data_IF_872486043055
#
_entry.id   IF_872486043055
#
_cell.length_a   1.000
_cell.length_b   1.000
_cell.length_c   1.000
_cell.angle_alpha   90.00
_cell.angle_beta   90.00
_cell.angle_gamma   90.00
#
_symmetry.space_group_name_H-M   'P 1'
#
loop_
_entity.id
_entity.type
_entity.pdbx_description
1 polymer ?
#
# COMPACT_ATOMS: atom_id res chain seq x y z
N UNK A 1 18.83 14.68 -20.51
CA UNK A 1 18.63 15.54 -19.30
C UNK A 1 18.77 14.17 -17.85
N UNK A 2 19.15 15.04 -16.63
CA UNK A 2 19.54 14.35 -15.91
C UNK A 2 18.50 14.92 -14.99
N UNK A 3 17.22 15.00 -15.52
CA UNK A 3 16.36 14.87 -14.46
C UNK A 3 15.11 13.47 -14.05
N UNK A 4 15.37 13.40 -12.81
CA UNK A 4 14.66 12.23 -12.36
C UNK A 4 12.87 12.06 -13.21
N UNK A 5 12.11 10.98 -13.61
CA UNK A 5 11.31 10.61 -14.88
C UNK A 5 10.30 10.29 -13.42
N UNK A 6 10.80 9.00 -13.01
CA UNK A 6 9.88 7.81 -12.20
C UNK A 6 10.34 7.96 -11.00
N UNK A 7 9.08 7.07 -10.20
CA UNK A 7 9.99 6.56 -8.31
C UNK A 7 10.46 8.18 -7.69
N UNK A 8 11.77 7.59 -6.90
CA UNK A 8 11.67 8.18 -6.05
C UNK A 8 13.19 9.39 -6.86
N UNK A 9 13.66 9.17 -7.83
CA UNK A 9 14.45 10.29 -8.97
C UNK A 9 13.67 11.09 -9.30
N UNK A 10 12.26 10.69 -9.53
CA UNK A 10 11.23 12.07 -9.70
C UNK A 10 10.89 13.02 -8.16
N UNK A 11 10.91 11.92 -7.47
CA UNK A 11 10.12 12.72 -5.93
C UNK A 11 11.26 13.75 -5.22
N UNK A 12 12.71 13.52 -5.25
CA UNK A 12 13.70 13.86 -5.30
C UNK A 12 14.73 14.77 -5.90
N UNK A 13 13.87 14.89 -7.43
CA UNK A 13 14.93 15.67 -8.08
C UNK A 13 15.69 16.39 -7.76
N UNK A 14 15.06 17.75 -7.15
CA UNK A 14 15.39 18.81 -6.50
C UNK A 14 16.65 18.65 -5.35
N UNK A 15 16.66 17.57 -4.63
CA UNK A 15 17.57 16.85 -3.39
C UNK A 15 18.92 16.31 -4.11
N UNK A 16 18.41 15.75 -5.41
CA UNK A 16 19.72 15.11 -6.08
C UNK A 16 20.45 15.65 -7.16
N UNK A 17 19.69 16.63 -7.97
CA UNK A 17 20.04 16.95 -8.85
C UNK A 17 21.32 17.87 -9.35
N UNK A 18 21.54 18.48 -7.59
CA UNK A 18 21.99 19.32 -7.33
C UNK A 18 22.19 21.01 -8.33
N UNK A 19 23.35 21.63 -8.77
CA UNK A 19 22.95 22.91 -9.54
C UNK A 19 24.08 22.54 -10.15
N UNK A 20 23.79 23.09 -11.70
CA UNK A 20 24.89 23.01 -12.66
C UNK A 20 25.33 24.39 -12.41
N UNK A 21 26.94 24.20 -12.83
CA UNK A 21 27.59 25.36 -12.87
C UNK A 21 28.03 25.94 -14.11
N UNK A 22 28.79 27.19 -14.36
CA UNK A 22 28.80 28.16 -15.65
C UNK A 22 30.67 28.38 -15.65
N UNK A 23 30.75 28.20 -16.60
CA UNK A 23 32.57 28.62 -17.06
C UNK A 23 31.84 29.19 -18.91
N UNK A 24 33.56 30.25 -18.27
CA UNK A 24 33.50 30.89 -20.11
C UNK A 24 35.25 30.06 -20.54
N UNK A 25 34.49 29.48 -21.60
CA UNK A 25 35.69 28.71 -22.24
C UNK A 25 35.63 29.57 -23.88
N UNK A 26 37.24 29.50 -24.14
CA UNK A 26 37.16 29.57 -25.83
C UNK A 26 37.19 28.07 -26.67
N UNK A 27 36.59 28.64 -27.57
CA UNK A 27 36.29 27.32 -28.39
C UNK A 27 36.71 27.20 -30.44
N UNK A 28 36.87 26.81 -30.84
CA UNK A 28 37.15 26.50 -32.28
C UNK A 28 35.77 26.99 -32.52
N UNK A 29 35.94 26.84 -33.98
CA UNK A 29 35.23 26.73 -35.13
C UNK A 29 33.42 25.51 -34.82
N UNK A 30 34.42 24.78 -34.45
CA UNK A 30 33.72 23.58 -34.34
C UNK A 30 33.19 23.20 -32.97
N UNK A 31 33.30 24.13 -31.93
CA UNK A 31 32.47 24.10 -30.39
C UNK A 31 33.65 23.34 -29.60
N UNK A 32 34.68 22.81 -30.36
CA UNK A 32 36.14 22.05 -29.42
C UNK A 32 36.18 23.18 -28.32
N UNK A 33 36.54 22.46 -27.16
CA UNK A 33 37.62 23.65 -25.61
C UNK A 33 38.70 23.79 -25.92
N UNK A 34 39.20 24.90 -26.26
CA UNK A 34 40.50 25.12 -26.57
C UNK A 34 40.94 25.31 -24.87
N UNK A 35 40.44 26.34 -24.55
CA UNK A 35 40.57 26.82 -23.07
C UNK A 35 39.69 26.96 -21.63
N UNK A 36 39.93 26.69 -20.35
CA UNK A 36 38.58 27.60 -19.97
C UNK A 36 39.49 28.26 -19.21
N UNK A 37 38.51 29.93 -19.86
CA UNK A 37 39.06 30.92 -18.96
C UNK A 37 38.55 31.61 -17.61
N UNK A 38 37.34 31.24 -17.40
CA UNK A 38 37.01 31.71 -16.23
C UNK A 38 35.51 30.33 -15.63
N UNK A 39 35.69 30.47 -13.92
CA UNK A 39 34.43 29.87 -13.40
C UNK A 39 33.54 30.72 -13.26
N UNK A 40 32.63 31.38 -13.90
CA UNK A 40 31.49 32.32 -13.62
C UNK A 40 30.45 31.61 -12.69
N UNK A 41 30.55 29.98 -12.23
CA UNK A 41 29.45 29.95 -11.58
C UNK A 41 29.84 28.23 -10.66
N UNK A 42 30.77 27.80 -9.97
CA UNK A 42 30.91 26.50 -9.37
C UNK A 42 29.39 25.67 -9.64
N UNK A 43 29.65 24.62 -10.18
CA UNK A 43 28.40 23.77 -9.95
C UNK A 43 28.58 22.62 -8.32
N UNK A 44 27.20 22.80 -7.78
CA UNK A 44 26.98 22.21 -6.56
C UNK A 44 26.74 21.05 -7.11
N UNK A 45 27.21 20.11 -6.31
CA UNK A 45 26.51 18.32 -6.08
C UNK A 45 25.46 18.48 -5.45
N UNK A 46 24.77 17.23 -5.58
CA UNK A 46 23.49 17.15 -4.76
C UNK A 46 23.78 16.37 -3.53
N UNK A 47 22.37 16.05 -2.95
CA UNK A 47 23.06 15.94 -1.66
C UNK A 47 22.65 13.75 -1.92
N UNK A 48 23.16 13.25 -1.08
CA UNK A 48 22.90 11.85 -0.42
C UNK A 48 21.69 11.42 -0.13
N UNK A 49 21.16 10.48 -0.55
CA UNK A 49 19.91 9.87 -0.01
C UNK A 49 19.95 8.40 0.81
N UNK A 50 19.50 8.20 2.04
CA UNK A 50 19.94 6.75 2.21
C UNK A 50 18.60 6.26 2.31
N UNK A 51 18.42 5.38 1.39
CA UNK A 51 16.57 4.92 1.61
C UNK A 51 16.65 3.69 2.78
N UNK A 52 15.05 3.40 3.08
CA UNK A 52 15.50 2.53 4.38
C UNK A 52 14.99 0.93 3.48
N UNK A 53 15.41 0.97 2.38
CA UNK A 53 15.27 0.10 1.73
C UNK A 53 16.43 -1.60 1.75
N UNK A 54 16.13 -2.49 2.53
CA UNK A 54 17.02 -3.31 2.88
C UNK A 54 17.73 -4.19 1.15
N UNK A 55 18.32 -3.83 0.59
CA UNK A 55 18.94 -5.15 -0.51
C UNK A 55 18.41 -5.86 -0.85
N UNK A 56 18.62 -6.85 0.76
CA UNK A 56 18.68 -8.33 0.90
C UNK A 56 17.37 -8.43 1.01
N UNK A 57 16.31 -7.65 1.62
CA UNK A 57 15.19 -8.11 1.61
C UNK A 57 14.63 -7.82 0.62
N UNK A 58 15.30 -6.79 -0.41
CA UNK A 58 14.58 -6.64 -1.51
C UNK A 58 14.60 -7.44 -2.64
N UNK A 59 15.54 -7.87 -2.36
CA UNK A 59 15.99 -9.00 -3.23
C UNK A 59 15.42 -10.65 -3.34
N UNK A 60 15.62 -11.09 -2.13
CA UNK A 60 14.40 -11.92 -1.66
C UNK A 60 13.05 -11.94 -1.80
N UNK A 61 12.29 -10.82 -1.68
CA UNK A 61 11.46 -10.61 -1.95
C UNK A 61 10.53 -10.05 -3.09
N UNK A 62 11.50 -9.92 -4.29
CA UNK A 62 11.77 -10.02 -5.64
C UNK A 62 11.55 -11.46 -6.67
N UNK A 63 12.67 -12.09 -5.48
CA UNK A 63 13.00 -13.52 -5.79
C UNK A 63 11.66 -14.13 -5.52
N UNK A 64 11.19 -14.08 -4.55
CA UNK A 64 10.08 -15.23 -4.51
C UNK A 64 8.83 -14.59 -5.12
N UNK A 65 8.61 -13.37 -5.18
CA UNK A 65 7.96 -12.97 -6.39
C UNK A 65 7.56 -13.30 -7.36
N UNK A 66 8.47 -13.65 -8.25
CA UNK A 66 9.05 -13.79 -9.30
C UNK A 66 8.53 -15.51 -9.32
N UNK A 67 9.08 -16.08 -8.57
CA UNK A 67 8.76 -17.52 -8.03
C UNK A 67 7.36 -17.89 -8.16
N UNK A 68 6.41 -17.13 -7.32
CA UNK A 68 5.18 -17.09 -7.43
C UNK A 68 4.42 -16.80 -9.05
N UNK A 69 4.66 -15.71 -9.15
CA UNK A 69 4.01 -15.04 -10.84
C UNK A 69 4.41 -16.47 -11.68
N UNK A 70 5.68 -17.16 -12.03
CA UNK A 70 6.23 -17.99 -13.06
C UNK A 70 5.12 -19.40 -12.56
N UNK A 71 5.37 -19.70 -11.35
CA UNK A 71 4.31 -20.92 -10.70
C UNK A 71 2.74 -20.92 -11.25
N UNK A 72 2.19 -19.35 -11.19
CA UNK A 72 0.83 -19.63 -11.24
C UNK A 72 0.14 -18.98 -12.35
N UNK A 73 1.45 -18.68 -13.39
CA UNK A 73 1.19 -17.92 -14.43
C UNK A 73 0.10 -16.60 -14.39
N UNK A 74 0.49 -16.06 -13.34
CA UNK A 74 0.11 -14.83 -12.64
C UNK A 74 0.37 -13.23 -13.70
N UNK A 75 -0.66 -12.45 -13.94
CA UNK A 75 -0.62 -11.48 -15.34
C UNK A 75 0.22 -10.46 -14.42
N UNK A 76 0.50 -10.16 -12.85
CA UNK A 76 0.81 -9.13 -11.91
C UNK A 76 0.76 -10.02 -11.09
N UNK A 77 1.67 -9.13 -10.06
CA UNK A 77 1.90 -9.42 -8.50
C UNK A 77 2.78 -8.23 -8.06
N UNK A 78 2.01 -8.01 -6.73
CA UNK A 78 2.88 -7.20 -5.91
C UNK A 78 3.62 -7.53 -4.12
N UNK A 79 4.75 -6.68 -3.39
CA UNK A 79 4.91 -7.36 -2.40
C UNK A 79 5.19 -6.03 -1.41
N UNK A 80 5.03 -6.10 -0.33
CA UNK A 80 5.85 -4.27 0.33
C UNK A 80 6.45 -5.37 1.65
N UNK A 81 7.32 -5.06 2.33
CA UNK A 81 7.71 -5.47 3.52
C UNK A 81 7.94 -4.43 4.40
N UNK A 82 7.48 -4.08 5.67
CA UNK A 82 7.75 -2.74 6.13
C UNK A 82 8.07 -3.17 7.72
N UNK A 83 9.03 -2.78 8.00
CA UNK A 83 9.65 -2.25 9.95
C UNK A 83 8.04 -1.66 10.85
N UNK A 84 7.49 -2.93 11.46
CA UNK A 84 6.56 -2.35 12.12
C UNK A 84 6.70 -1.54 13.37
N UNK A 85 8.10 -0.84 13.61
CA UNK A 85 8.52 -0.24 14.40
C UNK A 85 8.29 0.97 14.14
N UNK A 86 9.18 1.51 13.48
CA UNK A 86 9.30 2.68 12.60
C UNK A 86 8.36 3.25 11.26
N UNK A 87 7.94 1.88 10.53
CA UNK A 87 7.43 2.81 9.59
C UNK A 87 8.06 2.42 8.29
N UNK A 88 9.11 2.16 8.24
CA UNK A 88 10.03 2.19 6.76
C UNK A 88 9.62 1.05 6.12
N UNK A 89 9.77 1.18 4.51
CA UNK A 89 9.34 0.83 3.63
C UNK A 89 11.06 -0.08 3.52
N UNK A 90 11.13 -1.59 3.86
CA UNK A 90 12.33 -2.10 3.45
C UNK A 90 12.19 -2.84 2.45
N UNK A 91 11.34 -3.36 1.58
CA UNK A 91 11.27 -3.60 0.60
C UNK A 91 9.69 -3.32 -0.52
N UNK A 92 9.91 -2.98 -1.39
CA UNK A 92 8.42 -2.92 -2.47
C UNK A 92 8.97 -3.21 -4.11
N UNK A 93 8.49 -4.81 -4.46
CA UNK A 93 8.44 -5.01 -5.62
C UNK A 93 6.87 -5.24 -6.23
N UNK A 94 7.37 -4.98 -7.86
CA UNK A 94 6.41 -5.34 -8.23
C UNK A 94 6.63 -6.35 -9.79
N UNK A 95 5.84 -7.02 -10.11
CA UNK A 95 6.08 -7.73 -11.17
C UNK A 95 4.73 -7.44 -12.61
N UNK A 96 4.86 -7.58 -13.83
CA UNK A 96 6.30 -7.63 -14.69
C UNK A 96 7.24 -6.14 -13.83
N UNK A 97 8.49 -6.15 -13.97
CA UNK A 97 9.30 -5.43 -13.73
C UNK A 97 10.21 -5.48 -14.95
N UNK A 98 11.87 -4.57 -15.25
CA UNK A 98 12.40 -4.67 -16.24
C UNK A 98 13.55 -3.67 -15.84
N UNK A 99 14.50 -4.22 -16.36
CA UNK A 99 15.47 -3.11 -16.36
C UNK A 99 15.41 -1.60 -17.42
N UNK A 100 15.60 -0.49 -16.17
CA UNK A 100 15.02 0.33 -16.72
C UNK A 100 16.63 1.37 -17.47
N UNK A 101 18.16 0.81 -17.56
CA UNK A 101 18.62 0.96 -18.38
C UNK A 101 18.85 0.60 -19.26
N UNK A 102 17.65 -0.23 -19.54
CA UNK A 102 17.84 -0.90 -20.91
C UNK A 102 16.38 0.68 -21.59
N UNK A 103 16.82 1.65 -22.38
CA UNK A 103 15.46 2.40 -23.15
C UNK A 103 14.28 1.89 -23.58
N UNK A 104 14.57 0.71 -24.41
CA UNK A 104 13.63 0.02 -25.00
C UNK A 104 12.27 -0.72 -23.76
N UNK A 105 12.82 -0.89 -22.85
CA UNK A 105 12.09 -0.96 -21.46
C UNK A 105 11.40 -0.28 -21.15
N UNK A 106 11.63 0.69 -20.80
CA UNK A 106 11.29 1.76 -20.42
C UNK A 106 9.34 2.39 -20.57
N UNK A 107 8.46 0.90 -20.60
CA UNK A 107 7.67 1.24 -20.83
C UNK A 107 6.04 1.32 -19.46
N UNK A 108 5.23 2.32 -19.46
CA UNK A 108 4.50 2.18 -18.19
C UNK A 108 4.05 0.88 -17.75
N UNK A 109 3.91 -0.24 -18.14
CA UNK A 109 3.60 -1.59 -17.71
C UNK A 109 4.77 -2.21 -16.19
N UNK A 110 5.75 -1.31 -17.01
CA UNK A 110 7.68 -1.94 -16.12
C UNK A 110 8.44 -1.19 -15.24
N UNK A 111 7.65 -0.09 -15.42
CA UNK A 111 8.31 1.21 -14.46
C UNK A 111 7.34 1.24 -13.20
N UNK A 112 5.67 1.21 -13.78
CA UNK A 112 4.89 1.48 -12.36
C UNK A 112 4.86 0.72 -11.12
N UNK A 113 4.46 1.54 -10.36
CA UNK A 113 4.91 0.84 -8.68
C UNK A 113 3.45 0.46 -8.24
N UNK A 114 2.80 -0.76 -8.68
CA UNK A 114 1.44 -1.42 -8.45
C UNK A 114 1.13 -1.45 -7.05
N UNK A 115 2.03 -1.35 -6.02
CA UNK A 115 1.95 -1.71 -4.87
C UNK A 115 1.36 0.15 -4.63
N UNK A 116 1.75 1.03 -4.67
CA UNK A 116 1.21 2.73 -4.25
C UNK A 116 0.07 3.13 -5.51
N UNK A 117 -0.08 2.02 -6.59
CA UNK A 117 -0.69 2.79 -7.65
C UNK A 117 -1.84 2.23 -8.05
N UNK A 118 -2.13 1.21 -7.91
CA UNK A 118 -3.04 0.04 -8.06
C UNK A 118 -3.74 -0.02 -7.25
N UNK A 119 -5.29 -0.56 -7.16
CA UNK A 119 -6.18 -0.11 -6.40
C UNK A 119 -7.24 -1.28 -6.22
N UNK A 120 -7.31 -2.01 -5.10
CA UNK A 120 -8.35 -3.72 -5.21
C UNK A 120 -8.54 -3.39 -4.27
N UNK A 121 -10.11 -4.78 -4.07
CA UNK A 121 -11.02 -4.93 -2.80
C UNK A 121 -10.28 -5.72 -2.27
N UNK A 122 -9.42 -5.64 -1.15
CA UNK A 122 -8.82 -6.47 0.09
C UNK A 122 -9.56 -7.51 -0.18
N UNK A 123 -10.87 -7.44 0.06
CA UNK A 123 -12.02 -8.95 0.40
C UNK A 123 -11.15 -9.96 1.96
N UNK A 124 -11.28 -10.80 2.19
CA UNK A 124 -11.55 -11.22 3.74
C UNK A 124 -9.98 -11.16 3.78
N UNK A 125 -9.09 -10.38 3.53
CA UNK A 125 -7.75 -9.72 4.08
C UNK A 125 -8.28 -8.17 5.11
N UNK A 126 -9.82 -8.01 4.96
CA UNK A 126 -10.14 -6.69 5.49
C UNK A 126 -10.80 -7.16 7.04
N UNK A 127 -11.17 -8.56 7.26
CA UNK A 127 -11.49 -9.27 7.94
C UNK A 127 -10.96 -9.09 9.29
N UNK A 128 -9.67 -8.82 10.02
CA UNK A 128 -8.96 -8.53 11.07
C UNK A 128 -8.79 -7.36 11.26
N UNK A 129 -9.33 -6.46 10.17
CA UNK A 129 -9.55 -4.48 10.87
C UNK A 129 -11.19 -4.61 11.62
N UNK A 130 -12.15 -5.36 10.72
CA UNK A 130 -13.53 -5.36 11.47
C UNK A 130 -13.36 -6.17 12.67
N UNK A 131 -12.87 -7.41 13.06
CA UNK A 131 -12.67 -7.27 14.17
C UNK A 131 -12.02 -6.71 15.19
N UNK A 132 -10.94 -6.20 14.99
CA UNK A 132 -10.05 -5.32 15.45
C UNK A 132 -11.12 -4.25 15.64
N UNK A 133 -11.38 -3.50 15.33
CA UNK A 133 -12.45 -2.27 15.69
C UNK A 133 -13.68 -2.72 16.97
N UNK A 134 -14.02 -3.95 16.49
CA UNK A 134 -15.49 -4.43 17.48
C UNK A 134 -14.73 -5.14 18.89
N UNK A 135 -13.42 -5.34 19.17
CA UNK A 135 -12.70 -5.44 19.98
C UNK A 135 -12.27 -4.43 20.90
N UNK A 136 -11.73 -3.77 19.79
CA UNK A 136 -11.60 -2.53 20.98
C UNK A 136 -12.35 -1.36 21.26
N UNK A 137 -13.57 -1.36 20.66
CA UNK A 137 -14.75 -0.96 21.48
C UNK A 137 -15.71 -1.57 22.56
N UNK A 138 -15.05 -2.76 23.14
CA UNK A 138 -15.71 -3.93 23.51
C UNK A 138 -17.25 -4.21 23.23
N UNK A 139 -17.41 -4.23 22.19
CA UNK A 139 -18.65 -4.96 21.36
C UNK A 139 -18.60 -6.40 21.61
N UNK A 140 -17.71 -6.81 21.80
CA UNK A 140 -17.88 -7.97 21.63
C UNK A 140 -15.83 -8.08 22.96
N UNK A 141 -16.60 -9.57 22.95
CA UNK A 141 -14.84 -10.34 23.82
C UNK A 141 -14.31 -11.61 23.17
N UNK A 142 -13.19 -11.36 23.04
CA UNK A 142 -12.48 -12.41 21.90
C UNK A 142 -12.96 -14.27 22.12
N UNK A 143 -13.91 -14.29 23.09
CA UNK A 143 -14.73 -15.69 23.65
C UNK A 143 -16.05 -15.63 23.01
N UNK A 144 -16.77 -14.38 22.38
CA UNK A 144 -18.01 -14.39 22.15
C UNK A 144 -18.43 -15.69 20.78
N UNK A 145 -19.38 -15.80 20.95
CA UNK A 145 -19.51 -16.69 19.83
C UNK A 145 -20.80 -15.73 18.69
N UNK A 146 -20.35 -16.34 17.91
CA UNK A 146 -21.41 -15.92 16.52
C UNK A 146 -21.74 -16.64 15.83
N UNK A 147 -23.34 -16.96 15.89
CA UNK A 147 -23.76 -18.27 14.70
C UNK A 147 -23.57 -17.84 13.45
N UNK A 148 -23.38 -18.94 12.44
CA UNK A 148 -23.12 -18.37 11.27
C UNK A 148 -23.96 -19.05 10.21
N UNK A 149 -24.96 -19.34 10.61
CA UNK A 149 -26.31 -19.60 9.96
C UNK A 149 -26.80 -18.35 8.70
N UNK A 150 -26.37 -18.47 7.27
CA UNK A 150 -26.23 -18.00 6.48
C UNK A 150 -28.10 -17.36 6.59
N UNK A 151 -27.62 -15.76 6.25
CA UNK A 151 -28.89 -14.91 6.36
C UNK A 151 -29.16 -13.83 5.00
N UNK A 152 -30.61 -13.18 4.82
CA UNK A 152 -30.43 -12.40 4.11
C UNK A 152 -30.59 -10.51 4.13
N UNK A 153 -30.16 -10.29 3.64
CA UNK A 153 -30.30 -8.27 3.58
C UNK A 153 -30.52 -7.98 2.39
N UNK A 154 -31.79 -7.60 2.16
CA UNK A 154 -33.01 -7.50 0.88
C UNK A 154 -32.83 -8.64 0.35
N UNK A 155 -32.31 -8.75 -1.29
CA UNK A 155 -32.21 -9.56 -1.95
C UNK A 155 -31.04 -10.38 -2.20
N UNK A 156 -29.99 -9.98 -1.02
CA UNK A 156 -28.32 -10.59 -1.09
C UNK A 156 -28.43 -11.46 0.13
N UNK A 157 -28.37 -13.08 -0.02
CA UNK A 157 -28.19 -14.28 0.73
C UNK A 157 -26.77 -13.44 1.15
N UNK A 158 -26.27 -13.54 2.64
CA UNK A 158 -24.63 -13.87 2.63
C UNK A 158 -24.93 -15.18 3.29
N UNK A 159 -24.00 -15.97 2.89
CA UNK A 159 -23.46 -17.26 3.46
C UNK A 159 -21.90 -17.85 3.05
N UNK A 160 -21.21 -18.44 3.88
CA UNK A 160 -20.16 -19.33 3.63
C UNK A 160 -20.70 -20.46 3.01
N UNK A 161 -18.61 -20.99 2.78
CA UNK A 161 -18.82 -22.14 1.73
C UNK A 161 -20.02 -23.73 2.41
N UNK A 162 -19.91 -23.23 4.05
CA UNK A 162 -20.59 -24.22 4.69
C UNK A 162 -21.46 -23.70 6.29
N UNK A 163 -22.12 -24.29 6.64
CA UNK A 163 -22.26 -23.72 7.93
C UNK A 163 -21.50 -24.45 9.11
N UNK A 164 -21.18 -23.39 9.84
CA UNK A 164 -19.53 -24.23 10.89
C UNK A 164 -20.30 -23.98 12.25
N UNK A 165 -21.38 -23.84 12.40
CA UNK A 165 -22.32 -23.88 14.15
C UNK A 165 -21.45 -21.99 14.65
N UNK A 166 -21.94 -22.07 16.27
CA UNK A 166 -21.26 -20.77 16.41
C UNK A 166 -19.75 -20.85 16.37
N UNK A 167 -19.13 -19.65 15.92
CA UNK A 167 -17.85 -19.44 16.14
C UNK A 167 -17.20 -18.27 16.66
N UNK A 168 -16.18 -17.98 17.31
CA UNK A 168 -15.86 -17.33 17.88
C UNK A 168 -15.21 -16.33 17.20
N UNK A 169 -14.89 -15.07 17.63
CA UNK A 169 -14.10 -14.14 16.97
C UNK A 169 -12.90 -14.79 16.22
N UNK A 170 -12.04 -15.46 17.05
CA UNK A 170 -10.64 -15.69 16.14
C UNK A 170 -11.15 -17.45 15.27
N UNK A 171 -11.86 -17.91 15.27
CA UNK A 171 -12.86 -18.72 14.82
C UNK A 171 -13.21 -18.11 13.17
N UNK A 172 -13.89 -17.07 13.18
CA UNK A 172 -14.26 -16.02 12.27
C UNK A 172 -13.44 -15.91 11.05
N UNK A 173 -12.06 -15.40 12.10
CA UNK A 173 -10.84 -15.68 11.14
C UNK A 173 -10.60 -16.22 10.27
N UNK A 174 -10.33 -17.44 11.05
CA UNK A 174 -9.72 -19.21 10.97
C UNK A 174 -10.34 -19.42 9.99
N UNK A 175 -11.79 -19.47 9.68
CA UNK A 175 -12.83 -20.32 8.81
C UNK A 175 -12.77 -19.15 7.48
N UNK A 176 -12.43 -17.97 7.73
CA UNK A 176 -13.06 -16.50 6.91
C UNK A 176 -14.13 -16.17 6.77
N UNK A 177 -15.18 -16.57 7.89
CA UNK A 177 -16.44 -16.62 7.41
C UNK A 177 -17.22 -15.18 7.27
N UNK A 178 -17.95 -14.79 6.34
CA UNK A 178 -18.39 -13.81 6.08
C UNK A 178 -19.50 -13.71 6.96
N UNK A 179 -20.50 -14.23 6.74
CA UNK A 179 -21.55 -14.32 7.76
C UNK A 179 -21.23 -13.72 9.01
N UNK A 180 -20.11 -14.30 9.90
CA UNK A 180 -19.84 -14.23 11.27
C UNK A 180 -19.34 -12.26 10.93
N UNK A 181 -18.03 -12.41 10.18
CA UNK A 181 -17.26 -10.63 9.75
C UNK A 181 -18.52 -9.84 9.87
N UNK A 182 -19.71 -10.02 8.84
CA UNK A 182 -20.85 -9.32 8.19
C UNK A 182 -22.00 -9.19 9.71
N UNK A 183 -21.98 -9.90 10.41
CA UNK A 183 -22.68 -9.87 11.84
C UNK A 183 -22.12 -9.08 12.86
N UNK A 184 -21.10 -9.33 13.09
CA UNK A 184 -19.91 -7.82 13.76
C UNK A 184 -20.03 -6.55 12.74
N UNK A 185 -20.12 -6.50 11.94
CA UNK A 185 -20.23 -5.45 11.15
C UNK A 185 -21.67 -4.39 11.68
N UNK A 186 -22.90 -5.76 11.57
CA UNK A 186 -23.57 -4.94 11.59
C UNK A 186 -24.15 -4.17 12.84
N UNK A 187 -23.65 -5.44 14.02
CA UNK A 187 -23.86 -5.27 15.58
C UNK A 187 -23.02 -3.88 16.05
N UNK A 188 -21.72 -3.29 15.21
CA UNK A 188 -20.52 -2.64 15.26
C UNK A 188 -21.49 -1.12 15.00
N UNK A 189 -21.09 0.08 15.69
CA UNK A 189 -21.48 1.24 15.08
C UNK A 189 -21.10 1.59 13.81
N UNK A 190 -21.52 1.93 12.62
CA UNK A 190 -20.48 2.55 11.30
C UNK A 190 -19.63 3.73 11.70
N UNK A 191 -19.76 4.65 12.59
CA UNK A 191 -18.93 5.19 12.82
C UNK A 191 -17.97 4.87 13.67
N UNK A 192 -18.06 4.05 14.46
CA UNK A 192 -16.43 3.60 14.86
C UNK A 192 -15.57 2.87 13.51
N UNK A 193 -16.30 2.04 13.21
CA UNK A 193 -15.81 1.38 11.56
C UNK A 193 -15.02 2.68 10.60
N UNK A 194 -15.78 3.67 10.75
CA UNK A 194 -15.43 4.44 9.70
C UNK A 194 -14.12 5.17 10.41
N UNK A 195 -13.95 5.84 12.00
CA UNK A 195 -13.49 6.31 12.19
C UNK A 195 -12.07 5.20 12.36
N UNK A 196 -11.91 3.95 13.09
CA UNK A 196 -10.69 2.90 13.33
C UNK A 196 -10.26 2.81 11.62
N UNK A 197 -10.93 2.56 10.39
CA UNK A 197 -10.65 2.16 9.26
C UNK A 197 -9.74 3.47 8.56
N UNK A 198 -10.38 4.97 8.71
CA UNK A 198 -9.50 6.18 8.55
C UNK A 198 -7.98 6.92 9.65
N UNK A 199 -8.28 5.95 10.60
CA UNK A 199 -6.79 5.70 11.62
C UNK A 199 -5.70 5.05 10.89
N UNK A 200 -6.30 3.70 10.86
CA UNK A 200 -5.52 2.89 9.73
C UNK A 200 -5.08 3.61 8.48
N UNK A 201 -5.89 4.73 7.60
CA UNK A 201 -5.64 5.20 6.69
C UNK A 201 -6.26 4.68 5.49
N UNK A 202 -7.01 4.17 5.83
CA UNK A 202 -8.33 3.32 4.68
C UNK A 202 -8.40 4.01 3.88
N UNK A 203 -8.54 4.19 2.48
CA UNK A 203 -8.91 5.76 1.99
C UNK A 203 -8.14 6.57 1.65
N UNK A 204 -7.18 6.89 2.45
CA UNK A 204 -6.51 8.02 2.82
C UNK A 204 -4.76 7.53 1.97
N UNK A 205 -4.51 8.63 1.26
CA UNK A 205 -2.64 8.46 0.65
C UNK A 205 -1.98 8.31 1.83
N UNK A 206 -0.94 7.29 1.70
CA UNK A 206 -0.48 7.32 2.56
C UNK A 206 1.11 8.43 3.01
N UNK A 207 1.18 9.47 2.25
CA UNK A 207 1.87 10.55 2.05
C UNK A 207 3.26 10.24 2.05
N UNK A 208 3.77 9.05 1.55
CA UNK A 208 4.89 8.09 1.44
C UNK A 208 6.46 8.89 0.77
N UNK A 209 5.42 10.00 -0.02
CA UNK A 209 6.50 10.75 -0.92
C UNK A 209 6.51 10.37 -2.29
N UNK A 210 5.92 9.21 -3.17
CA UNK A 210 6.09 7.98 -4.22
C UNK A 210 5.15 9.22 -4.66
N UNK A 211 5.48 9.34 -6.21
CA UNK A 211 4.64 10.07 -7.01
C UNK A 211 3.87 9.51 -7.77
N UNK A 212 2.45 9.78 -7.75
CA UNK A 212 1.28 8.95 -8.60
C UNK A 212 0.86 8.20 -7.28
N UNK A 213 1.28 7.77 -6.34
CA UNK A 213 0.21 7.20 -4.94
C UNK A 213 -1.69 7.56 -5.03
N UNK A 214 -2.03 6.59 -5.42
CA UNK A 214 -3.20 6.32 -5.33
C UNK A 214 -4.05 6.29 -3.52
N UNK A 215 -4.86 7.45 -3.37
CA UNK A 215 -5.69 7.55 -2.51
C UNK A 215 -7.21 6.14 -2.92
N UNK A 216 -6.94 5.02 -1.98
CA UNK A 216 -8.07 3.97 -1.65
C UNK A 216 -9.14 4.73 -1.96
N UNK A 217 -10.55 4.11 -1.41
CA UNK A 217 -11.78 4.35 -1.18
C UNK A 217 -12.56 4.20 -0.01
N UNK A 218 -12.69 4.99 0.69
CA UNK A 218 -13.75 4.51 2.12
C UNK A 218 -14.78 5.88 2.07
N UNK A 219 -16.42 5.44 1.94
CA UNK A 219 -17.04 6.29 1.92
C UNK A 219 -17.52 7.20 3.15
N UNK A 220 -16.97 8.39 3.38
CA UNK A 220 -17.06 8.91 4.01
C UNK A 220 -18.48 9.29 4.93
N UNK A 221 -19.24 9.06 3.89
CA UNK A 221 -20.65 9.11 4.45
C UNK A 221 -21.38 8.03 5.07
N UNK A 222 -20.60 7.56 6.34
CA UNK A 222 -21.11 6.37 7.31
C UNK A 222 -22.24 6.77 8.05
N UNK A 223 -22.86 7.46 8.28
CA UNK A 223 -24.23 8.10 8.62
C UNK A 223 -25.11 7.31 7.67
N UNK A 224 -25.09 7.06 6.48
CA UNK A 224 -26.12 6.58 5.42
C UNK A 224 -25.60 5.10 5.01
N UNK A 225 -24.83 4.49 5.10
CA UNK A 225 -24.17 3.03 5.45
C UNK A 225 -25.48 2.36 5.38
N UNK A 226 -26.20 1.55 4.27
CA UNK A 226 -27.17 0.29 4.45
C UNK A 226 -26.45 -0.55 5.25
N UNK A 227 -27.18 -1.63 5.38
CA UNK A 227 -27.10 -2.79 5.82
C UNK A 227 -26.14 -3.91 4.73
N UNK A 228 -26.56 -3.59 4.19
CA UNK A 228 -26.07 -4.27 2.61
C UNK A 228 -24.72 -3.69 2.49
N UNK A 229 -24.41 -2.62 2.60
CA UNK A 229 -23.08 -2.29 2.55
C UNK A 229 -22.10 -2.21 3.92
N UNK A 230 -22.43 -2.22 4.70
CA UNK A 230 -21.96 -2.79 6.07
C UNK A 230 -21.13 -4.10 6.12
N UNK A 231 -22.31 -4.70 5.88
CA UNK A 231 -22.11 -6.44 5.53
C UNK A 231 -21.15 -6.95 4.48
N UNK A 232 -20.88 -5.69 3.17
CA UNK A 232 -19.97 -6.14 1.79
C UNK A 232 -18.87 -5.76 2.59
N UNK A 233 -18.76 -3.99 3.07
CA UNK A 233 -17.23 -3.85 3.51
C UNK A 233 -16.96 -4.91 4.65
N UNK A 234 -17.66 -5.27 5.24
CA UNK A 234 -16.95 -6.26 6.74
C UNK A 234 -16.17 -7.34 5.86
N UNK A 235 -16.31 -7.82 4.95
CA UNK A 235 -15.43 -8.79 4.28
C UNK A 235 -14.67 -8.41 3.17
N UNK A 236 -14.89 -7.00 3.02
CA UNK A 236 -13.50 -6.54 2.01
C UNK A 236 -14.25 -5.96 0.95
N UNK A 237 -15.26 -5.55 0.65
CA UNK A 237 -15.81 -4.83 -0.32
C UNK A 237 -16.64 -3.39 -0.36
N UNK A 238 -16.65 -2.68 -1.59
CA UNK A 238 -17.34 -1.20 -1.57
C UNK A 238 -16.00 -0.23 -0.77
N UNK A 239 -14.85 -0.79 -0.92
CA UNK A 239 -13.64 -0.25 -0.32
C UNK A 239 -12.37 -0.91 -1.43
N UNK A 240 -11.74 0.21 -1.28
CA UNK A 240 -10.25 -0.02 -2.33
C UNK A 240 -9.50 0.83 -1.53
N UNK A 241 -8.04 -0.68 -1.51
CA UNK A 241 -7.26 -0.06 -0.79
C UNK A 241 -6.03 -0.16 -1.71
N UNK A 242 -4.79 0.48 -1.70
CA UNK A 242 -3.72 0.08 -2.27
C UNK A 242 -2.41 -0.83 -1.66
N UNK A 243 -1.59 -1.75 -2.12
CA UNK A 243 -1.14 -2.49 -0.93
C UNK A 243 -0.35 -1.84 -0.09
N UNK A 244 0.76 -0.94 0.33
CA UNK A 244 0.95 -0.13 1.00
C UNK A 244 0.47 0.20 1.97
N UNK A 245 -0.82 0.47 1.67
CA UNK A 245 -1.95 1.00 2.63
C UNK A 245 -2.53 0.01 3.92
N UNK A 246 -3.07 -1.30 3.08
CA UNK A 246 -3.08 -3.09 3.71
C UNK A 246 -2.30 -3.23 4.34
N UNK A 247 -0.69 -2.73 3.68
CA UNK A 247 0.40 -3.46 4.83
C UNK A 247 0.65 -2.75 6.48
N UNK A 248 0.34 -1.22 5.80
CA UNK A 248 0.22 -0.70 7.08
C UNK A 248 -0.84 -0.51 7.85
N UNK A 249 -1.86 -0.87 7.64
CA UNK A 249 -2.96 -0.89 8.80
C UNK A 249 -2.37 -2.33 9.40
N UNK A 250 -2.00 -3.39 8.62
CA UNK A 250 -1.43 -4.96 9.36
C UNK A 250 -0.01 -4.28 10.23
N UNK A 251 0.54 -3.25 9.53
CA UNK A 251 1.56 -3.23 10.58
C UNK A 251 1.54 -2.69 11.72
N UNK A 252 0.26 -1.85 11.93
CA UNK A 252 -0.13 -1.22 13.01
C UNK A 252 -0.73 -2.41 13.93
N UNK A 253 -1.85 -3.15 13.14
CA UNK A 253 -1.76 -4.29 13.83
C UNK A 253 -0.98 -5.21 15.20
N UNK A 254 0.21 -5.57 13.90
CA UNK A 254 1.30 -6.21 14.42
C UNK A 254 2.34 -4.87 15.71
N UNK A 255 1.90 -4.08 15.41
CA UNK A 255 2.84 -2.98 16.30
C UNK A 255 1.46 -2.78 17.70
N UNK A 256 0.86 -3.56 18.21
CA UNK A 256 0.11 -3.38 19.15
C UNK A 256 -0.84 -1.93 19.04
N UNK A 257 -1.25 -1.43 17.51
CA UNK A 257 -2.22 -0.29 17.54
C UNK A 257 -1.37 0.62 17.43
N UNK A 258 0.25 0.72 17.32
CA UNK A 258 0.93 2.42 16.93
C UNK A 258 0.72 2.66 15.38
N UNK A 259 -0.07 3.29 15.13
CA UNK A 259 0.68 3.55 13.67
C UNK A 259 1.54 4.36 13.33
N UNK A 260 2.97 3.98 12.06
CA UNK A 260 3.69 4.79 12.21
C UNK A 260 3.13 5.49 10.41
N UNK A 261 3.93 6.49 10.27
CA UNK A 261 4.08 7.05 9.30
C UNK A 261 5.00 6.14 8.13
N UNK A 262 4.26 5.86 6.93
CA UNK A 262 5.33 5.27 6.01
C UNK A 262 6.31 6.47 5.71
N UNK A 263 7.93 5.70 5.95
CA UNK A 263 8.96 6.17 5.70
C UNK A 263 10.12 5.42 4.41
N UNK A 264 10.71 6.38 4.00
CA UNK A 264 11.35 5.79 2.76
C UNK A 264 12.98 6.17 3.34
N UNK A 265 12.85 6.77 4.23
CA UNK A 265 14.01 7.20 5.13
C UNK A 265 14.29 6.53 6.30
#
# INVERSE_FOLDING_TARGET
NDQGQEGLEYALNDYLSGKDGKKKAITDIGLNTIEDVEIIQPAKQGKDFHASIDVRIQYLAHTALNEGVNNHTAKQASAVVLDIKTGEVLAIVNNPSADMSNLKLRLPKFYKNRALTDKFEPGSTFKPLIVATALEHDIFNSIDTIDTLPYSIGSREIKDPRYYGPLSLGEILIKSSNVGASKISLLTDPELFYEILSKLGIGQATASGFPGETSGTLDSSYQRWRDGMRASLAFGYNVDVNLIQLANAYATIANGGVKNNISLE
#
